data_IF_719991574807
#
_entry.id   IF_719991574807
#
_cell.length_a   1.000
_cell.length_b   1.000
_cell.length_c   1.000
_cell.angle_alpha   90.00
_cell.angle_beta   90.00
_cell.angle_gamma   90.00
#
_symmetry.space_group_name_H-M   'P 1'
#
loop_
_entity.id
_entity.type
_entity.pdbx_description
1 polymer ?
#
# COMPACT_ATOMS: atom_id res chain seq x y z
N UNK A 1 26.41 4.29 20.94
CA UNK A 1 26.45 2.86 19.72
C UNK A 1 26.47 3.53 18.37
N UNK A 2 27.52 3.29 17.80
CA UNK A 2 27.49 3.89 16.72
C UNK A 2 26.39 3.24 15.53
N UNK A 3 25.18 3.24 14.81
CA UNK A 3 24.39 2.66 14.33
C UNK A 3 24.36 2.09 12.91
N UNK A 4 25.79 2.02 12.42
CA UNK A 4 26.66 1.64 11.57
C UNK A 4 26.23 -0.02 11.16
N UNK A 5 26.67 -0.80 12.41
CA UNK A 5 26.68 -2.05 11.77
C UNK A 5 25.60 -3.08 12.24
N UNK A 6 24.27 -2.84 12.26
CA UNK A 6 23.01 -3.43 12.41
C UNK A 6 22.73 -4.39 11.07
N UNK A 7 22.96 -3.99 9.92
CA UNK A 7 22.50 -4.70 8.74
C UNK A 7 23.73 -4.97 8.07
N UNK A 8 23.77 -6.44 7.03
CA UNK A 8 24.81 -6.53 6.17
C UNK A 8 23.88 -6.50 4.97
N UNK A 9 24.28 -5.47 3.63
CA UNK A 9 23.16 -4.88 2.40
C UNK A 9 23.82 -5.26 1.29
N UNK A 10 22.91 -5.63 0.63
CA UNK A 10 23.80 -6.03 -1.01
C UNK A 10 22.62 -5.81 -1.98
N UNK A 11 23.20 -5.12 -2.86
CA UNK A 11 22.63 -4.14 -4.08
C UNK A 11 22.98 -4.84 -5.30
N UNK A 12 23.37 -5.82 -6.38
CA UNK A 12 23.07 -6.61 -7.18
C UNK A 12 22.34 -5.88 -8.16
N UNK A 13 23.08 -5.60 -9.55
CA UNK A 13 22.70 -5.84 -11.07
C UNK A 13 23.68 -6.35 -11.68
N UNK A 14 23.08 -7.15 -12.11
CA UNK A 14 24.37 -8.11 -13.40
C UNK A 14 25.07 -8.83 -12.37
N UNK A 15 24.81 -9.61 -11.58
CA UNK A 15 25.59 -9.78 -10.35
C UNK A 15 27.07 -9.11 -9.37
N UNK A 16 26.68 -7.78 -9.80
CA UNK A 16 27.71 -7.11 -9.38
C UNK A 16 27.20 -6.47 -7.85
N UNK A 17 27.63 -6.41 -6.67
CA UNK A 17 27.01 -5.54 -5.53
C UNK A 17 27.62 -4.03 -6.18
N UNK A 18 26.71 -3.00 -5.73
CA UNK A 18 26.95 -1.65 -6.11
C UNK A 18 27.72 -0.82 -4.63
N UNK A 19 27.35 -1.89 -3.49
CA UNK A 19 27.78 -1.37 -2.52
C UNK A 19 29.26 -1.68 -2.33
N UNK A 20 29.85 -2.86 -2.55
CA UNK A 20 31.35 -3.33 -2.51
C UNK A 20 32.19 -2.97 -3.30
N UNK A 21 31.56 -3.43 -4.47
CA UNK A 21 32.40 -3.50 -6.07
C UNK A 21 32.95 -2.24 -6.24
N UNK A 22 32.82 -1.10 -5.78
CA UNK A 22 34.01 0.13 -5.82
C UNK A 22 33.42 0.89 -7.18
N UNK A 23 32.38 0.39 -8.14
CA UNK A 23 32.38 0.92 -9.18
C UNK A 23 31.11 1.72 -9.25
N UNK A 24 30.21 1.89 -7.91
CA UNK A 24 29.87 3.09 -7.77
C UNK A 24 29.47 3.87 -6.83
N UNK A 25 29.16 4.92 -6.78
CA UNK A 25 28.87 6.28 -5.54
C UNK A 25 27.68 6.58 -5.35
N UNK A 26 27.88 7.68 -4.17
CA UNK A 26 26.56 7.86 -3.65
C UNK A 26 24.98 7.13 -3.95
N UNK A 27 25.35 6.07 -3.69
CA UNK A 27 24.14 4.94 -3.57
C UNK A 27 23.07 5.02 -2.65
N UNK A 28 21.77 5.02 -3.08
CA UNK A 28 20.67 5.37 -2.32
C UNK A 28 19.61 4.43 -3.41
N UNK A 29 19.01 3.16 -2.33
CA UNK A 29 17.55 2.84 -2.90
C UNK A 29 16.70 2.95 -1.71
N UNK A 30 15.57 2.73 -2.51
CA UNK A 30 14.61 2.94 -1.40
C UNK A 30 13.13 2.05 -2.47
N UNK A 31 12.92 1.48 -1.61
CA UNK A 31 11.55 0.26 -1.90
C UNK A 31 10.17 1.02 -1.80
N UNK A 32 9.04 1.00 -2.28
CA UNK A 32 8.15 1.42 -2.19
C UNK A 32 7.09 0.43 -1.73
N UNK A 33 6.01 0.31 -0.74
CA UNK A 33 5.24 -0.59 -0.99
C UNK A 33 3.76 -0.02 -0.09
N UNK A 34 2.89 -0.04 -0.63
CA UNK A 34 1.55 0.43 -0.65
C UNK A 34 0.12 -0.47 -0.72
N UNK A 35 -0.71 -0.04 -0.10
CA UNK A 35 -1.81 -1.01 0.16
C UNK A 35 -2.57 -0.30 -1.61
N UNK A 36 -2.53 0.99 -2.39
CA UNK A 36 -2.82 1.82 -2.82
C UNK A 36 -2.30 1.64 -4.05
N UNK A 37 -1.30 1.69 -3.99
CA UNK A 37 -0.30 1.66 -5.58
C UNK A 37 -0.26 0.25 -5.76
N UNK A 38 -0.63 -1.09 -5.27
CA UNK A 38 -1.23 -2.58 -5.50
C UNK A 38 0.49 -3.00 -5.82
N UNK A 39 1.04 -2.47 -6.29
CA UNK A 39 2.44 -3.01 -6.99
C UNK A 39 4.03 -2.77 -6.15
N UNK A 40 4.95 -3.23 -5.25
CA UNK A 40 6.17 -2.71 -4.83
C UNK A 40 6.95 -2.11 -5.89
N UNK A 41 7.50 -1.02 -5.80
CA UNK A 41 7.92 -0.20 -6.63
C UNK A 41 9.74 0.04 -6.16
N UNK A 42 10.66 -0.09 -6.60
CA UNK A 42 12.24 0.19 -6.02
C UNK A 42 12.86 1.32 -6.64
N UNK A 43 13.20 2.45 -6.52
CA UNK A 43 14.17 3.40 -6.86
C UNK A 43 15.89 3.54 -6.37
N UNK A 44 16.46 3.33 -7.74
CA UNK A 44 17.94 3.50 -6.93
C UNK A 44 18.54 4.37 -7.94
N UNK A 45 19.21 5.05 -7.48
CA UNK A 45 20.10 6.34 -7.70
C UNK A 45 21.80 6.00 -7.70
N UNK A 46 22.67 6.00 -7.85
CA UNK A 46 23.79 6.08 -7.75
C UNK A 46 24.94 6.97 -8.87
N UNK A 47 26.04 7.42 -8.64
CA UNK A 47 26.90 7.94 -9.80
C UNK A 47 28.25 6.95 -10.09
N UNK A 48 28.32 6.79 -11.35
CA UNK A 48 29.23 6.08 -11.87
C UNK A 48 30.07 6.62 -12.71
N UNK A 49 31.20 5.41 -13.65
CA UNK A 49 31.98 6.59 -14.75
C UNK A 49 31.18 6.12 -16.05
N UNK A 50 31.43 6.27 -16.72
CA UNK A 50 30.68 6.49 -18.13
C UNK A 50 31.35 4.65 -18.78
N UNK A 51 32.11 4.27 -18.29
CA UNK A 51 32.53 2.33 -18.99
C UNK A 51 31.30 1.30 -18.20
N UNK A 52 30.56 1.85 -16.79
CA UNK A 52 29.68 1.39 -16.06
C UNK A 52 28.88 0.83 -17.39
N UNK A 53 27.95 1.18 -18.30
CA UNK A 53 26.92 1.14 -19.24
C UNK A 53 27.58 -0.12 -20.63
N UNK A 54 29.00 0.63 -20.22
CA UNK A 54 29.42 -0.59 -21.62
C UNK A 54 30.02 -1.78 -20.84
N UNK A 55 30.19 -2.13 -19.72
CA UNK A 55 30.61 -3.02 -19.10
C UNK A 55 29.06 -3.67 -18.63
N UNK A 56 28.20 -3.38 -18.10
CA UNK A 56 27.06 -3.76 -17.60
C UNK A 56 26.03 -2.94 -18.07
N UNK A 57 25.20 -3.20 -19.46
CA UNK A 57 24.68 -2.73 -20.23
C UNK A 57 22.90 -3.19 -19.01
N UNK A 58 22.40 -1.62 -18.66
CA UNK A 58 21.17 -1.76 -18.30
C UNK A 58 19.86 -1.93 -19.20
N UNK A 59 19.33 -2.50 -19.31
CA UNK A 59 17.87 -2.72 -20.06
C UNK A 59 16.93 -3.13 -19.51
N UNK A 60 15.60 -3.01 -20.07
CA UNK A 60 14.54 -3.09 -19.65
C UNK A 60 14.78 -4.64 -19.30
N UNK A 61 14.07 -4.95 -18.05
CA UNK A 61 13.88 -6.65 -17.35
C UNK A 61 15.29 -6.21 -16.90
N UNK A 62 15.84 -6.24 -17.09
CA UNK A 62 17.83 -6.14 -16.07
C UNK A 62 17.06 -6.34 -14.84
N UNK A 63 17.61 -7.77 -13.83
CA UNK A 63 17.27 -7.96 -12.71
C UNK A 63 17.73 -7.43 -11.65
N UNK A 64 16.90 -6.66 -10.76
CA UNK A 64 18.03 -5.97 -9.50
C UNK A 64 17.34 -7.08 -8.37
N UNK A 65 18.54 -7.40 -7.58
CA UNK A 65 18.53 -8.41 -6.09
C UNK A 65 18.98 -7.15 -4.91
N UNK A 66 18.03 -7.00 -3.95
CA UNK A 66 18.26 -6.31 -2.94
C UNK A 66 18.73 -7.72 -1.51
N UNK A 67 19.60 -7.17 -1.00
CA UNK A 67 19.80 -8.30 0.19
C UNK A 67 19.67 -7.87 1.29
N UNK A 68 18.91 -8.25 2.55
CA UNK A 68 19.17 -7.09 3.55
C UNK A 68 19.18 -8.33 5.21
N UNK A 69 20.31 -8.36 5.24
CA UNK A 69 20.80 -9.35 6.70
C UNK A 69 20.63 -8.50 8.28
N UNK A 70 20.27 -9.50 8.57
CA UNK A 70 20.58 -8.48 10.50
C UNK A 70 20.63 -9.43 11.12
N UNK A 71 21.87 -10.52 12.14
CA UNK A 71 21.25 -11.14 13.02
C UNK A 71 20.82 -10.80 14.60
N UNK A 72 20.94 -9.55 14.32
CA UNK A 72 20.61 -9.06 16.12
C UNK A 72 18.62 -9.01 15.45
N UNK A 73 18.15 -8.64 14.86
CA UNK A 73 16.71 -8.98 14.27
C UNK A 73 16.43 -9.64 13.67
N UNK A 74 16.87 -11.16 12.99
CA UNK A 74 16.55 -11.89 12.71
C UNK A 74 15.94 -12.33 11.19
N UNK A 75 16.73 -10.91 10.55
CA UNK A 75 16.48 -10.57 9.03
C UNK A 75 17.44 -11.76 7.74
N UNK A 76 16.87 -12.28 7.26
CA UNK A 76 17.45 -12.63 5.89
C UNK A 76 16.69 -12.09 4.92
N UNK A 77 16.14 -11.13 4.29
CA UNK A 77 15.97 -10.91 3.48
C UNK A 77 16.17 -10.91 2.04
N UNK A 78 15.42 -11.27 0.85
CA UNK A 78 15.93 -11.12 -0.56
C UNK A 78 14.90 -10.69 -1.40
N UNK A 79 14.89 -9.24 -1.86
CA UNK A 79 14.00 -8.62 -2.88
C UNK A 79 14.45 -8.79 -4.30
N UNK A 80 13.81 -9.20 -4.87
CA UNK A 80 13.70 -9.21 -6.99
C UNK A 80 12.60 -8.02 -7.71
N UNK A 81 13.33 -7.25 -7.89
CA UNK A 81 13.36 -6.76 -9.29
C UNK A 81 13.15 -6.39 -10.73
N UNK A 82 12.58 -5.84 -11.56
CA UNK A 82 12.69 -5.74 -12.63
C UNK A 82 12.83 -4.22 -13.16
N UNK A 83 13.67 -3.86 -13.45
CA UNK A 83 14.31 -2.79 -14.35
C UNK A 83 13.09 -2.56 -15.50
N UNK A 84 11.97 -1.27 -15.53
CA UNK A 84 11.12 -0.66 -15.85
C UNK A 84 11.65 1.05 -16.57
N UNK A 85 12.58 1.51 -16.20
CA UNK A 85 12.71 2.55 -16.50
C UNK A 85 14.50 3.24 -15.95
N UNK A 86 14.80 3.65 -16.70
CA UNK A 86 16.43 3.94 -16.75
C UNK A 86 16.78 5.02 -17.31
N UNK A 87 17.26 5.86 -16.45
CA UNK A 87 18.09 7.63 -17.12
C UNK A 87 19.63 7.14 -17.01
N UNK A 88 20.41 7.75 -17.56
CA UNK A 88 21.92 7.95 -17.09
C UNK A 88 22.37 10.08 -17.55
N UNK A 89 22.76 10.66 -16.73
CA UNK A 89 22.94 12.09 -17.07
C UNK A 89 24.11 12.53 -16.33
N UNK A 90 24.85 13.47 -17.58
CA UNK A 90 26.30 13.77 -17.38
C UNK A 90 26.34 14.02 -15.73
N UNK A 91 27.33 14.30 -15.05
CA UNK A 91 27.53 15.07 -13.58
C UNK A 91 28.98 15.11 -14.01
N UNK A 92 29.71 16.61 -14.71
CA UNK A 92 30.93 16.19 -14.24
C UNK A 92 31.65 15.16 -15.14
N UNK A 93 32.41 14.73 -14.72
CA UNK A 93 33.44 13.08 -15.41
C UNK A 93 32.76 11.94 -14.84
N UNK A 94 31.17 12.14 -14.76
CA UNK A 94 30.57 10.85 -14.20
C UNK A 94 29.24 10.75 -15.07
N UNK A 95 28.89 8.98 -14.38
CA UNK A 95 26.61 9.83 -14.72
C UNK A 95 27.03 9.65 -13.22
N UNK A 96 25.43 10.37 -13.34
CA UNK A 96 24.28 9.83 -12.89
C UNK A 96 23.41 9.05 -13.04
N UNK A 97 23.09 7.85 -12.38
CA UNK A 97 22.30 7.22 -12.66
C UNK A 97 20.78 7.15 -12.09
N UNK A 98 19.26 6.74 -12.67
CA UNK A 98 18.45 6.41 -11.92
C UNK A 98 17.30 5.71 -12.61
N UNK A 99 17.36 4.68 -11.32
CA UNK A 99 16.68 3.31 -11.63
C UNK A 99 15.33 3.25 -11.30
N UNK A 100 14.33 3.11 -12.11
CA UNK A 100 12.96 2.39 -11.56
C UNK A 100 12.73 1.11 -11.74
N UNK A 101 12.35 0.26 -10.76
CA UNK A 101 12.23 -0.94 -10.92
C UNK A 101 11.06 -2.05 -10.09
N UNK A 102 9.99 -2.67 -10.50
CA UNK A 102 8.84 -2.93 -10.20
C UNK A 102 9.17 -4.20 -10.02
N UNK A 103 8.72 -5.03 -8.73
CA UNK A 103 9.01 -6.63 -8.36
C UNK A 103 8.68 -7.13 -9.33
N UNK A 104 9.80 -8.71 -9.25
CA UNK A 104 9.32 -9.62 -10.31
C UNK A 104 8.58 -10.34 -10.27
N UNK A 105 7.44 -10.09 -10.79
CA UNK A 105 6.33 -10.92 -11.26
C UNK A 105 5.28 -10.52 -12.67
N UNK A 106 6.57 -11.33 -13.83
CA UNK A 106 6.01 -10.78 -14.83
C UNK A 106 4.75 -10.91 -15.26
N UNK A 107 4.05 -12.25 -14.40
CA UNK A 107 2.49 -12.83 -14.97
C UNK A 107 1.59 -10.83 -14.82
N UNK A 108 1.49 -10.18 -14.15
CA UNK A 108 0.82 -9.13 -13.57
C UNK A 108 0.88 -8.36 -15.28
N UNK A 109 1.26 -8.54 -16.11
CA UNK A 109 1.68 -7.47 -17.46
C UNK A 109 1.16 -8.12 -18.14
N UNK A 110 0.71 -9.54 -18.51
CA UNK A 110 0.25 -10.60 -19.27
C UNK A 110 -1.27 -10.33 -19.21
N UNK A 111 -2.15 -10.93 -20.26
CA UNK A 111 -3.45 -11.07 -19.92
C UNK A 111 -3.75 -12.29 -19.61
N UNK A 112 -5.21 -12.35 -18.68
CA UNK A 112 -5.85 -12.62 -17.68
C UNK A 112 -6.28 -13.61 -18.42
N UNK A 113 -6.78 -14.58 -19.63
CA UNK A 113 -7.76 -14.92 -19.80
C UNK A 113 -7.63 -16.23 -19.73
N UNK A 114 -6.69 -16.90 -18.69
CA UNK A 114 -6.57 -18.28 -18.39
C UNK A 114 -7.27 -17.96 -17.13
N UNK A 115 -7.97 -16.79 -16.31
CA UNK A 115 -8.42 -17.19 -15.27
C UNK A 115 -9.52 -17.11 -15.30
N UNK A 116 -10.59 -16.60 -16.38
CA UNK A 116 -12.53 -16.92 -16.26
C UNK A 116 -12.86 -17.68 -15.18
N UNK A 117 -13.97 -17.60 -14.57
CA UNK A 117 -14.29 -18.15 -13.64
C UNK A 117 -15.41 -17.63 -13.32
N UNK A 118 -16.73 -18.56 -13.03
CA UNK A 118 -17.87 -18.43 -12.57
C UNK A 118 -18.10 -18.82 -10.77
N UNK A 119 -17.51 -17.94 -9.96
CA UNK A 119 -16.99 -17.98 -8.48
C UNK A 119 -17.60 -16.65 -7.93
N UNK A 120 -17.03 -16.33 -6.85
CA UNK A 120 -16.78 -15.51 -5.83
C UNK A 120 -15.42 -14.57 -5.93
N UNK A 121 -15.31 -13.72 -5.85
CA UNK A 121 -14.04 -12.74 -6.22
C UNK A 121 -12.72 -13.29 -5.83
N UNK A 122 -12.83 -13.64 -4.18
CA UNK A 122 -11.90 -14.04 -3.59
C UNK A 122 -11.34 -15.79 -4.06
N UNK A 123 -12.28 -16.72 -4.78
CA UNK A 123 -11.65 -17.63 -5.20
C UNK A 123 -11.10 -16.96 -6.92
N UNK A 124 -10.99 -15.94 -7.60
CA UNK A 124 -10.31 -15.89 -8.64
C UNK A 124 -8.85 -15.30 -7.94
N UNK A 125 -9.20 -14.58 -6.60
CA UNK A 125 -7.59 -14.19 -6.03
C UNK A 125 -6.46 -15.45 -5.84
N UNK A 126 -7.34 -16.08 -5.01
CA UNK A 126 -7.08 -17.79 -4.73
C UNK A 126 -6.35 -18.67 -6.20
N UNK A 127 -7.21 -18.69 -7.00
CA UNK A 127 -6.32 -19.23 -8.33
C UNK A 127 -5.42 -18.79 -9.14
N UNK A 128 -4.97 -17.07 -9.23
CA UNK A 128 -4.12 -16.22 -9.19
C UNK A 128 -2.78 -16.71 -8.35
N UNK A 129 -2.70 -16.68 -6.95
CA UNK A 129 -2.14 -17.29 -5.76
C UNK A 129 -1.47 -18.66 -6.47
N UNK A 130 -2.84 -20.08 -6.34
CA UNK A 130 -2.26 -21.41 -6.40
C UNK A 130 -1.40 -21.49 -7.95
N UNK A 131 -1.88 -21.03 -8.98
CA UNK A 131 -1.38 -21.16 -10.33
C UNK A 131 0.06 -20.66 -10.23
N UNK A 132 0.57 -19.33 -9.71
CA UNK A 132 1.34 -18.86 -9.69
C UNK A 132 2.62 -18.91 -7.90
N UNK A 133 2.04 -20.01 -7.39
CA UNK A 133 2.98 -20.53 -6.17
C UNK A 133 3.23 -18.92 -5.23
N UNK A 134 2.01 -18.45 -5.25
CA UNK A 134 2.37 -16.89 -4.53
C UNK A 134 1.58 -17.19 -2.85
N UNK A 135 2.29 -17.07 -1.88
CA UNK A 135 1.89 -16.93 -0.14
C UNK A 135 1.08 -15.23 -0.50
N UNK A 136 0.01 -15.33 0.52
CA UNK A 136 -0.20 -14.71 1.10
C UNK A 136 -1.82 -14.47 1.98
N UNK A 137 -2.43 -13.53 1.98
CA UNK A 137 -3.85 -13.95 3.00
C UNK A 137 -4.70 -12.93 2.00
N UNK A 138 -6.22 -13.79 1.94
CA UNK A 138 -7.45 -13.80 1.00
C UNK A 138 -8.55 -13.71 1.59
N UNK A 139 -9.48 -12.41 2.00
CA UNK A 139 -10.40 -12.55 2.95
C UNK A 139 -11.92 -12.91 1.99
N UNK A 140 -12.76 -13.40 2.73
CA UNK A 140 -14.21 -14.25 2.19
C UNK A 140 -14.96 -13.27 1.21
N UNK A 141 -15.43 -13.58 0.02
CA UNK A 141 -16.46 -12.43 -0.49
C UNK A 141 -17.89 -13.35 -0.50
N UNK A 142 -18.96 -12.62 -1.08
CA UNK A 142 -20.32 -13.16 -1.34
C UNK A 142 -20.82 -12.66 -2.71
N UNK A 143 -19.88 -12.50 -3.77
CA UNK A 143 -19.74 -11.39 -4.89
C UNK A 143 -20.12 -12.57 -6.11
N UNK A 144 -20.65 -13.72 -6.18
CA UNK A 144 -20.87 -15.01 -6.93
C UNK A 144 -21.30 -14.62 -8.59
N UNK A 145 -20.37 -14.12 -9.31
CA UNK A 145 -19.82 -14.12 -10.89
C UNK A 145 -19.32 -14.59 -11.78
N UNK A 146 -19.52 -14.38 -13.10
CA UNK A 146 -18.61 -15.16 -14.27
C UNK A 146 -18.10 -13.84 -14.19
N UNK A 147 -16.94 -14.02 -13.67
CA UNK A 147 -15.39 -12.72 -13.72
C UNK A 147 -14.96 -13.14 -15.34
N UNK A 148 -15.25 -12.11 -16.60
CA UNK A 148 -14.02 -12.47 -17.50
C UNK A 148 -13.42 -11.50 -17.67
N UNK A 149 -12.02 -11.68 -17.74
CA UNK A 149 -10.95 -10.97 -18.14
C UNK A 149 -11.14 -10.45 -19.39
N UNK A 150 -10.98 -8.88 -19.25
CA UNK A 150 -11.04 -7.98 -20.48
C UNK A 150 -9.23 -8.03 -21.14
N UNK A 151 -9.15 -7.42 -22.33
CA UNK A 151 -7.76 -7.19 -22.73
C UNK A 151 -6.71 -6.74 -22.28
N UNK A 152 -6.82 -6.67 -20.66
CA UNK A 152 -6.11 -5.52 -19.97
C UNK A 152 -4.93 -6.82 -19.62
N UNK A 153 -3.91 -6.25 -18.35
CA UNK A 153 -3.03 -7.02 -18.08
C UNK A 153 -3.59 -7.49 -16.74
N UNK A 154 -3.06 -8.60 -16.03
CA UNK A 154 -3.80 -9.23 -14.72
C UNK A 154 -3.82 -7.93 -13.61
N UNK A 155 -2.80 -7.48 -13.50
CA UNK A 155 -2.66 -6.26 -12.39
C UNK A 155 -4.24 -5.57 -12.59
N UNK A 156 -4.68 -5.09 -13.49
CA UNK A 156 -5.53 -3.89 -14.21
C UNK A 156 -6.76 -4.96 -14.01
N UNK A 157 -7.52 -6.37 -14.16
CA UNK A 157 -8.03 -7.18 -13.62
C UNK A 157 -8.39 -7.27 -12.61
N UNK A 158 -7.15 -7.45 -11.53
CA UNK A 158 -7.06 -8.00 -10.28
C UNK A 158 -7.45 -6.49 -9.31
N UNK A 159 -7.39 -5.22 -9.90
CA UNK A 159 -7.92 -4.30 -9.65
C UNK A 159 -9.34 -3.88 -9.69
N UNK A 160 -9.84 -4.51 -11.27
CA UNK A 160 -11.30 -4.40 -11.57
C UNK A 160 -12.44 -5.35 -10.83
N UNK A 161 -11.69 -6.40 -10.48
CA UNK A 161 -12.54 -7.89 -9.52
C UNK A 161 -12.29 -7.17 -7.91
N UNK A 162 -11.22 -6.47 -7.49
CA UNK A 162 -11.16 -5.96 -6.18
C UNK A 162 -12.51 -4.35 -6.15
N UNK A 163 -12.54 -4.01 -6.62
CA UNK A 163 -13.28 -2.50 -6.76
C UNK A 163 -14.83 -3.37 -7.31
N UNK A 164 -14.51 -4.08 -7.68
CA UNK A 164 -16.47 -5.05 -7.32
C UNK A 164 -16.54 -5.88 -6.24
N UNK A 165 -15.56 -6.15 -5.06
CA UNK A 165 -15.39 -7.39 -4.44
C UNK A 165 -16.55 -6.83 -3.30
N UNK A 166 -17.55 -7.80 -2.51
CA UNK A 166 -18.55 -7.75 -1.75
C UNK A 166 -18.85 -9.03 -0.79
N UNK A 167 -18.28 -8.55 0.61
CA UNK A 167 -18.83 -9.24 1.49
C UNK A 167 -19.97 -9.06 2.37
N UNK A 168 -20.09 -7.46 2.68
CA UNK A 168 -21.31 -7.24 3.59
C UNK A 168 -21.38 -5.57 3.57
N UNK A 169 -22.25 -4.81 3.78
CA UNK A 169 -22.51 -3.40 3.48
C UNK A 169 -21.44 -2.85 4.29
N UNK A 170 -20.47 -3.06 4.96
CA UNK A 170 -19.07 -2.59 5.50
C UNK A 170 -17.77 -2.86 5.30
N UNK A 171 -17.98 -3.80 4.06
CA UNK A 171 -16.66 -4.39 3.57
C UNK A 171 -16.10 -3.20 2.76
N UNK A 172 -14.86 -3.54 2.71
CA UNK A 172 -13.93 -2.45 1.84
C UNK A 172 -12.21 -3.05 1.61
N UNK A 173 -13.14 -3.69 0.07
CA UNK A 173 -11.57 -4.38 -0.14
C UNK A 173 -10.28 -4.02 -1.04
N UNK A 174 -9.43 -4.05 -1.23
CA UNK A 174 -7.91 -3.97 -1.48
C UNK A 174 -7.16 -5.00 -1.80
N UNK A 175 -6.28 -4.57 -3.05
CA UNK A 175 -5.45 -6.21 -3.42
C UNK A 175 -4.36 -5.20 -3.39
N UNK A 176 -2.76 -5.77 -2.79
CA UNK A 176 -1.43 -5.34 -3.29
C UNK A 176 -0.89 -6.58 -3.08
N UNK A 177 0.40 -6.58 -3.85
CA UNK A 177 1.91 -6.93 -3.43
C UNK A 177 2.27 -6.60 -2.13
N UNK A 178 3.44 -7.42 -1.70
CA UNK A 178 4.46 -6.96 -0.76
C UNK A 178 5.68 -7.41 -1.68
N UNK A 179 6.60 -6.58 -1.02
CA UNK A 179 8.19 -6.47 -1.45
C UNK A 179 8.73 -8.43 -1.74
N UNK A 180 8.07 -9.18 -0.80
CA UNK A 180 8.27 -10.29 -0.70
C UNK A 180 7.48 -11.35 -1.96
N UNK A 181 6.74 -10.24 -2.80
CA UNK A 181 5.84 -11.06 -3.46
C UNK A 181 4.77 -12.05 -2.97
N UNK A 182 4.46 -11.76 -1.90
CA UNK A 182 3.15 -12.02 -1.01
C UNK A 182 1.98 -11.34 -1.78
N UNK A 183 0.92 -12.44 -2.02
CA UNK A 183 -0.59 -11.54 -2.81
C UNK A 183 -1.67 -11.43 -1.70
N UNK A 184 -2.25 -10.44 -1.76
CA UNK A 184 -3.47 -10.19 -0.48
C UNK A 184 -4.38 -9.08 -1.06
N UNK A 185 -5.78 -9.92 -0.93
CA UNK A 185 -7.17 -9.58 -1.30
C UNK A 185 -7.44 -9.52 0.54
N UNK A 186 -7.79 -8.23 0.90
CA UNK A 186 -8.02 -7.72 2.20
C UNK A 186 -9.92 -6.94 2.00
N UNK A 187 -9.98 -6.97 2.99
CA UNK A 187 -10.94 -6.03 3.46
C UNK A 187 -10.48 -5.49 4.99
N UNK A 188 -10.47 -4.31 4.30
CA UNK A 188 -9.55 -3.24 4.88
C UNK A 188 -10.50 -2.91 6.50
N UNK A 189 -11.87 -2.81 6.39
CA UNK A 189 -13.05 -2.74 7.60
C UNK A 189 -12.28 -3.74 8.55
N UNK A 190 -12.58 -5.08 8.14
CA UNK A 190 -12.46 -6.07 9.07
C UNK A 190 -11.61 -5.96 9.50
N UNK A 191 -10.19 -5.73 8.83
CA UNK A 191 -8.68 -5.92 9.41
C UNK A 191 -9.03 -4.83 10.82
N UNK A 192 -9.48 -3.81 10.65
CA UNK A 192 -9.14 -2.94 12.02
C UNK A 192 -9.63 -3.56 13.56
N UNK A 193 -11.06 -3.75 12.92
CA UNK A 193 -12.04 -4.78 13.73
C UNK A 193 -11.94 -5.90 14.51
N UNK A 194 -10.90 -7.11 13.97
CA UNK A 194 -10.84 -8.33 14.15
C UNK A 194 -9.03 -8.78 14.12
N UNK A 195 -8.49 -7.74 14.29
CA UNK A 195 -6.77 -8.06 14.54
C UNK A 195 -6.67 -8.32 15.78
N UNK A 196 -5.86 -9.05 16.11
CA UNK A 196 -5.51 -9.76 17.29
C UNK A 196 -3.67 -9.01 17.79
N UNK A 197 -3.17 -9.49 16.68
CA UNK A 197 -1.88 -8.63 16.48
C UNK A 197 -1.34 -7.23 16.12
N UNK A 198 -0.89 -6.72 17.14
CA UNK A 198 -0.90 -4.66 16.67
C UNK A 198 0.33 -4.70 17.32
N UNK A 199 0.75 -4.22 16.43
CA UNK A 199 2.42 -3.50 16.19
C UNK A 199 2.20 -2.37 17.08
N UNK A 200 2.98 -2.07 17.82
CA UNK A 200 3.36 -0.87 18.73
C UNK A 200 4.37 0.57 18.11
N UNK A 201 4.25 1.31 17.87
CA UNK A 201 4.81 2.36 17.79
C UNK A 201 4.80 3.03 18.67
N UNK A 202 6.57 3.20 19.34
CA UNK A 202 7.15 3.95 20.45
C UNK A 202 7.58 5.23 19.49
N UNK A 203 7.75 6.32 20.74
CA UNK A 203 8.89 7.55 20.52
C UNK A 203 9.96 7.25 20.93
N UNK A 204 11.29 7.36 20.80
CA UNK A 204 12.68 7.55 21.05
C UNK A 204 13.75 6.88 20.06
N UNK A 205 14.92 6.71 21.34
CA UNK A 205 16.17 6.18 20.58
C UNK A 205 15.54 4.39 20.55
N UNK A 206 16.02 3.15 20.02
CA UNK A 206 16.08 2.16 19.83
C UNK A 206 16.55 1.67 21.55
N UNK A 207 15.83 0.74 22.49
CA UNK A 207 16.68 0.50 23.35
C UNK A 207 17.19 -1.36 23.53
N UNK A 208 17.78 -1.75 24.01
CA UNK A 208 18.33 -3.72 23.90
C UNK A 208 16.94 -4.15 24.46
N UNK A 209 15.86 -3.71 25.16
CA UNK A 209 14.65 -4.40 25.59
C UNK A 209 13.90 -4.28 23.95
N UNK A 210 13.89 -3.19 23.00
CA UNK A 210 13.22 -3.74 22.21
C UNK A 210 13.85 -4.31 20.69
N UNK A 211 13.78 -5.84 20.97
CA UNK A 211 13.88 -6.97 20.42
C UNK A 211 12.72 -7.61 19.63
N UNK A 212 11.74 -6.99 20.60
CA UNK A 212 10.19 -7.44 20.11
C UNK A 212 9.96 -7.42 19.15
N UNK A 213 9.59 -8.26 18.27
CA UNK A 213 9.22 -8.01 16.49
C UNK A 213 8.04 -7.05 16.47
N UNK A 214 6.85 -6.93 17.57
CA UNK A 214 5.95 -5.91 17.40
C UNK A 214 6.23 -4.72 18.24
N UNK A 215 7.79 -4.27 18.27
CA UNK A 215 7.82 -2.88 18.95
C UNK A 215 8.80 -2.12 17.86
N UNK A 216 8.37 -0.58 17.41
CA UNK A 216 9.36 -0.13 16.72
C UNK A 216 9.29 1.04 17.40
N UNK A 217 10.65 1.44 16.94
CA UNK A 217 10.92 3.17 17.30
C UNK A 217 10.81 4.28 16.53
N UNK A 218 10.56 5.45 16.71
CA UNK A 218 10.11 6.35 15.55
C UNK A 218 10.41 7.83 16.25
N UNK A 219 11.68 8.74 15.45
CA UNK A 219 11.97 9.60 15.45
C UNK A 219 11.26 10.75 15.01
N UNK A 220 10.48 10.86 14.29
CA UNK A 220 9.75 12.25 14.07
C UNK A 220 8.33 11.47 13.49
N UNK A 221 6.98 12.40 13.91
CA UNK A 221 5.67 11.94 13.80
C UNK A 221 5.21 13.43 12.83
N UNK A 222 4.28 12.98 11.38
CA UNK A 222 3.84 14.07 10.78
C UNK A 222 2.10 13.63 10.90
N UNK A 223 1.81 13.91 11.52
CA UNK A 223 0.20 13.83 11.48
C UNK A 223 -0.94 15.06 10.25
N UNK A 224 -1.23 14.16 9.57
CA UNK A 224 -2.20 14.76 8.43
C UNK A 224 -3.51 14.23 8.16
N UNK A 225 -4.06 15.11 8.16
CA UNK A 225 -5.90 14.99 8.08
C UNK A 225 -5.91 15.51 6.37
N UNK A 226 -6.05 14.36 5.60
CA UNK A 226 -6.96 14.99 3.95
C UNK A 226 -7.75 14.67 3.28
N UNK A 227 -8.77 15.61 4.08
CA UNK A 227 -10.17 15.19 4.03
C UNK A 227 -10.17 16.57 2.88
N UNK A 228 -9.59 17.74 2.25
CA UNK A 228 -10.37 18.69 1.71
C UNK A 228 -10.33 18.50 0.40
N UNK A 229 -9.34 18.57 -0.47
CA UNK A 229 -9.64 18.68 -1.63
C UNK A 229 -9.50 17.57 -2.91
N UNK A 230 -9.20 15.90 -1.85
CA UNK A 230 -9.50 15.12 -3.14
C UNK A 230 -10.78 14.24 -2.93
N UNK A 231 -10.93 14.88 -1.29
CA UNK A 231 -12.49 14.22 -1.22
C UNK A 231 -13.53 15.09 -1.62
N UNK A 232 -13.19 16.23 -1.16
CA UNK A 232 -14.01 17.84 -1.77
C UNK A 232 -14.51 17.16 -3.73
N UNK A 233 -13.49 17.59 -4.15
CA UNK A 233 -13.15 17.82 -5.45
C UNK A 233 -13.49 16.47 -6.44
N UNK A 234 -13.11 15.54 -6.19
CA UNK A 234 -12.65 14.05 -6.61
C UNK A 234 -14.07 13.10 -6.07
N UNK A 235 -14.30 12.82 -5.00
CA UNK A 235 -15.52 12.13 -4.38
C UNK A 235 -16.40 12.15 -3.52
N UNK A 236 -16.76 13.05 -2.80
CA UNK A 236 -17.99 13.59 -2.31
C UNK A 236 -18.16 12.37 -1.63
N UNK A 237 -18.64 12.46 -0.37
CA UNK A 237 -19.42 11.41 0.28
C UNK A 237 -20.73 11.08 0.59
N UNK A 238 -21.66 11.61 -0.35
CA UNK A 238 -23.05 11.10 -0.68
C UNK A 238 -22.86 11.46 -2.52
N UNK A 239 -22.20 10.18 -3.14
CA UNK A 239 -22.45 10.69 -4.78
C UNK A 239 -23.50 9.73 -5.21
N UNK A 240 -23.84 9.82 -6.24
CA UNK A 240 -24.71 8.83 -6.64
C UNK A 240 -24.64 7.72 -7.72
N UNK A 241 -24.82 6.77 -8.11
CA UNK A 241 -23.90 5.58 -8.80
C UNK A 241 -25.77 5.88 -9.84
N UNK A 242 -24.92 5.89 -11.38
CA UNK A 242 -26.17 5.71 -12.12
C UNK A 242 -25.86 4.84 -13.22
N UNK A 243 -26.34 3.78 -13.10
CA UNK A 243 -26.19 2.50 -14.29
C UNK A 243 -27.10 2.47 -15.30
N UNK A 244 -26.66 2.75 -16.18
CA UNK A 244 -27.30 2.30 -17.53
C UNK A 244 -27.16 0.70 -17.66
N UNK A 245 -28.44 -0.04 -18.14
CA UNK A 245 -28.34 -1.33 -18.26
C UNK A 245 -28.42 -1.56 -19.82
N UNK A 246 -27.91 -1.79 -20.69
CA UNK A 246 -27.49 -2.05 -22.05
C UNK A 246 -28.59 -2.81 -22.56
N UNK A 247 -29.23 -4.01 -21.14
CA UNK A 247 -30.14 -4.41 -21.58
C UNK A 247 -31.76 -4.34 -21.63
N UNK A 248 -31.98 -3.50 -20.92
CA UNK A 248 -32.52 -2.78 -20.69
C UNK A 248 -33.55 -1.80 -21.29
N UNK A 249 -31.88 -0.84 -22.00
CA UNK A 249 -32.26 0.19 -22.36
C UNK A 249 -32.61 1.11 -21.06
N UNK A 250 -32.34 0.86 -19.93
CA UNK A 250 -32.90 2.01 -18.46
C UNK A 250 -31.97 2.38 -17.93
N UNK A 251 -32.16 3.25 -17.28
CA UNK A 251 -30.94 4.05 -16.15
C UNK A 251 -31.63 3.20 -14.57
N UNK A 252 -30.92 2.72 -13.54
CA UNK A 252 -31.09 2.65 -12.42
C UNK A 252 -29.93 3.07 -11.12
N UNK A 253 -30.65 4.35 -10.32
CA UNK A 253 -29.58 5.50 -9.76
C UNK A 253 -29.79 4.33 -8.30
N UNK A 254 -28.24 4.34 -7.81
CA UNK A 254 -28.07 3.96 -6.50
C UNK A 254 -27.49 4.89 -5.39
N UNK A 255 -27.76 5.07 -4.56
CA UNK A 255 -27.53 6.08 -3.68
C UNK A 255 -26.20 5.93 -2.94
N UNK A 256 -25.55 6.64 -2.65
CA UNK A 256 -24.54 5.76 -1.67
C UNK A 256 -24.25 6.00 -0.24
N UNK A 257 -25.45 6.79 0.41
CA UNK A 257 -25.84 6.88 1.36
C UNK A 257 -26.60 5.68 2.12
N UNK A 258 -26.47 4.24 1.04
CA UNK A 258 -27.39 3.85 1.38
C UNK A 258 -26.36 2.56 1.74
N UNK A 259 -25.20 3.26 1.55
CA UNK A 259 -23.44 2.37 1.23
C UNK A 259 -22.90 2.15 2.68
N UNK A 260 -22.84 3.45 3.13
CA UNK A 260 -22.30 3.65 4.52
C UNK A 260 -22.72 4.79 5.06
N UNK A 261 -23.00 5.24 6.03
CA UNK A 261 -24.31 6.24 6.74
C UNK A 261 -22.62 7.06 7.16
N UNK A 262 -22.62 8.75 6.26
CA UNK A 262 -21.89 9.64 6.87
C UNK A 262 -21.69 10.10 7.98
N UNK A 263 -22.38 9.40 8.94
CA UNK A 263 -22.31 9.38 10.56
C UNK A 263 -21.30 8.82 11.00
N UNK A 264 -20.91 7.78 10.51
CA UNK A 264 -19.64 7.10 10.72
C UNK A 264 -18.27 7.51 10.49
N UNK A 265 -17.87 8.54 9.72
CA UNK A 265 -17.05 9.46 8.93
C UNK A 265 -16.84 10.38 10.49
N UNK A 266 -15.75 10.35 11.09
CA UNK A 266 -15.62 11.28 11.98
C UNK A 266 -14.74 11.84 11.25
N UNK A 267 -14.74 13.69 11.58
CA UNK A 267 -14.46 14.40 10.91
C UNK A 267 -14.32 15.06 9.91
N UNK A 268 -15.55 14.49 9.36
CA UNK A 268 -16.32 15.42 8.05
C UNK A 268 -17.08 16.64 8.42
N UNK A 269 -16.91 17.80 8.02
CA UNK A 269 -17.54 18.55 8.14
C UNK A 269 -19.04 18.69 7.22
N UNK A 270 -20.27 18.29 7.97
CA UNK A 270 -21.01 18.05 7.35
C UNK A 270 -22.22 18.80 6.92
N UNK A 271 -21.90 20.16 6.46
CA UNK A 271 -21.70 20.68 5.97
C UNK A 271 -21.48 20.85 4.34
N UNK A 272 -20.04 20.47 4.15
CA UNK A 272 -19.36 20.27 3.50
C UNK A 272 -19.80 19.16 2.33
N UNK A 273 -20.29 18.06 3.10
CA UNK A 273 -20.59 16.91 2.69
C UNK A 273 -22.16 16.07 1.83
N UNK A 274 -22.77 17.72 2.02
CA UNK A 274 -24.25 17.30 1.37
C UNK A 274 -24.25 17.54 0.28
N UNK A 275 -24.48 16.83 -0.47
CA UNK A 275 -24.98 17.08 -2.12
C UNK A 275 -23.46 17.21 -2.66
N UNK A 276 -22.04 17.00 -2.14
CA UNK A 276 -21.05 17.81 -3.40
C UNK A 276 -20.71 16.23 -3.98
N UNK A 277 -21.44 15.13 -3.64
CA UNK A 277 -20.99 13.51 -4.60
C UNK A 277 -20.84 13.69 -5.95
N UNK A 278 -20.14 12.92 -6.62
CA UNK A 278 -19.77 12.69 -7.56
C UNK A 278 -21.06 11.30 -8.29
N UNK A 279 -21.32 11.63 -9.87
CA UNK A 279 -21.95 11.35 -9.66
C UNK A 279 -21.16 9.68 -10.53
N UNK A 280 -21.49 8.84 -10.26
CA UNK A 280 -20.61 7.18 -10.84
C UNK A 280 -21.33 7.06 -12.19
N UNK A 281 -20.89 7.12 -13.41
CA UNK A 281 -21.89 5.85 -14.74
C UNK A 281 -20.95 4.88 -15.07
N UNK A 282 -21.56 3.99 -14.88
CA UNK A 282 -21.61 2.46 -14.70
C UNK A 282 -22.10 1.89 -15.92
N UNK A 283 -22.16 1.35 -16.70
CA UNK A 283 -22.43 -0.08 -17.96
C UNK A 283 -22.76 -0.83 -17.34
N UNK A 284 -23.88 -1.39 -17.11
CA UNK A 284 -24.53 -2.60 -17.07
C UNK A 284 -24.10 -3.52 -18.66
N UNK A 285 -23.64 -4.45 -18.11
CA UNK A 285 -22.95 -5.87 -19.40
C UNK A 285 -23.99 -6.87 -18.88
N UNK A 286 -24.77 -7.10 -17.85
CA UNK A 286 -25.57 -8.28 -17.62
C UNK A 286 -24.85 -9.33 -16.44
N UNK A 287 -25.63 -10.22 -15.49
CA UNK A 287 -25.05 -11.66 -15.32
C UNK A 287 -24.12 -10.33 -14.24
N UNK A 288 -24.39 -9.88 -13.45
CA UNK A 288 -23.53 -9.32 -12.26
C UNK A 288 -23.94 -9.75 -11.10
N UNK A 289 -23.50 -9.73 -10.28
CA UNK A 289 -23.84 -10.21 -8.84
C UNK A 289 -24.63 -8.85 -8.25
N UNK A 290 -25.82 -9.52 -7.51
CA UNK A 290 -26.85 -8.19 -6.89
C UNK A 290 -25.91 -6.72 -6.09
N UNK A 291 -25.26 -6.96 -5.47
CA UNK A 291 -24.78 -5.65 -5.10
C UNK A 291 -23.36 -5.39 -5.78
N UNK A 292 -22.86 -5.29 -7.16
CA UNK A 292 -21.97 -5.07 -7.96
C UNK A 292 -21.80 -3.53 -7.77
N UNK A 293 -22.85 -2.57 -8.38
CA UNK A 293 -22.43 -1.26 -7.91
C UNK A 293 -22.32 -0.90 -6.82
N UNK A 294 -22.84 -1.44 -5.70
CA UNK A 294 -22.88 -1.12 -4.27
C UNK A 294 -21.04 -1.23 -4.31
N UNK A 295 -20.93 -2.25 -4.46
CA UNK A 295 -19.36 -2.78 -3.99
C UNK A 295 -18.61 -1.87 -4.85
N UNK A 296 -18.87 -1.61 -5.88
CA UNK A 296 -17.97 -0.12 -6.51
C UNK A 296 -17.41 0.95 -5.87
N UNK A 297 -18.95 1.17 -5.43
CA UNK A 297 -19.17 2.91 -5.01
C UNK A 297 -18.46 2.49 -3.21
N UNK A 298 -18.64 1.35 -3.18
CA UNK A 298 -17.81 1.03 -1.12
C UNK A 298 -16.69 1.13 -1.28
N UNK A 299 -15.90 0.41 -2.16
CA UNK A 299 -14.43 0.35 -2.65
C UNK A 299 -14.32 1.56 -2.56
N UNK A 300 -14.35 1.99 -3.78
CA UNK A 300 -13.68 3.15 -4.22
C UNK A 300 -13.38 4.32 -2.52
N UNK A 301 -14.89 4.36 -2.13
CA UNK A 301 -14.66 4.95 -0.86
C UNK A 301 -14.18 4.93 -0.10
N UNK A 302 -13.91 3.50 0.29
CA UNK A 302 -13.23 3.04 1.57
C UNK A 302 -11.79 3.76 2.12
N UNK A 303 -11.21 3.98 1.17
CA UNK A 303 -10.08 5.02 1.28
C UNK A 303 -10.13 6.09 1.70
N UNK A 304 -11.04 6.48 1.24
CA UNK A 304 -11.66 8.28 1.79
C UNK A 304 -12.04 8.65 3.28
N UNK A 305 -12.35 7.51 3.72
CA UNK A 305 -13.25 7.26 4.71
C UNK A 305 -11.65 7.21 5.94
N UNK A 306 -10.37 6.80 5.66
CA UNK A 306 -9.43 6.98 6.63
C UNK A 306 -8.61 8.03 6.13
N UNK A 307 -9.08 9.14 6.52
CA UNK A 307 -9.06 10.18 6.05
C UNK A 307 -7.45 11.14 6.57
N UNK A 308 -7.29 10.11 7.83
CA UNK A 308 -6.39 10.74 8.67
C UNK A 308 -5.16 9.66 8.83
N UNK A 309 -3.67 10.55 8.55
CA UNK A 309 -2.64 9.78 7.90
C UNK A 309 -1.51 10.08 8.92
N UNK A 310 -0.92 9.25 9.62
CA UNK A 310 0.12 9.60 10.42
C UNK A 310 1.40 9.07 9.86
N UNK A 311 2.39 9.89 9.23
CA UNK A 311 3.54 9.32 8.83
C UNK A 311 4.76 9.51 10.05
N UNK A 312 5.54 8.39 10.39
CA UNK A 312 6.26 8.18 11.01
C UNK A 312 7.69 7.34 10.05
N UNK A 313 9.05 8.09 10.82
CA UNK A 313 10.35 8.05 10.10
C UNK A 313 10.74 6.84 11.27
N UNK A 314 11.30 6.09 11.09
CA UNK A 314 11.87 5.25 11.99
C UNK A 314 13.43 4.78 11.47
N UNK A 315 14.20 4.76 12.66
CA UNK A 315 15.66 5.04 12.19
C UNK A 315 15.97 3.26 11.71
N UNK A 316 15.60 2.46 12.29
CA UNK A 316 16.10 1.14 11.76
C UNK A 316 14.92 -0.07 11.17
N UNK A 317 15.15 -0.50 10.20
CA UNK A 317 14.17 -1.05 9.53
C UNK A 317 14.14 -2.06 10.30
N UNK A 318 12.37 -2.32 10.57
CA UNK A 318 11.92 -3.79 11.00
C UNK A 318 11.27 -4.55 9.87
N UNK A 319 11.11 -5.97 10.46
CA UNK A 319 9.98 -6.95 9.52
C UNK A 319 8.57 -6.14 9.42
N UNK A 320 8.04 -5.38 9.61
CA UNK A 320 6.56 -4.67 9.72
C UNK A 320 5.91 -5.21 7.88
N UNK A 321 4.90 -5.19 8.01
CA UNK A 321 3.63 -5.65 6.93
C UNK A 321 2.98 -4.48 6.70
N UNK A 322 2.51 -4.36 5.39
CA UNK A 322 1.42 -3.74 5.16
C UNK A 322 0.49 -4.35 5.33
N UNK A 323 -0.70 -3.88 5.58
CA UNK A 323 -2.20 -3.95 6.37
C UNK A 323 -2.31 -4.35 7.37
N UNK A 324 -0.62 -4.55 8.26
CA UNK A 324 -0.37 -4.95 9.80
C UNK A 324 -1.39 -3.58 10.43
N UNK A 325 -2.61 -3.81 11.46
CA UNK A 325 -3.15 -2.75 12.68
C UNK A 325 -1.88 -2.49 13.47
N UNK A 326 -2.10 -1.45 14.00
CA UNK A 326 -0.99 -0.98 14.97
C UNK A 326 -1.73 0.32 15.82
N UNK A 327 -1.17 0.59 17.00
CA UNK A 327 -1.02 1.48 17.76
C UNK A 327 0.40 2.46 18.00
N UNK A 328 -0.07 3.62 18.55
CA UNK A 328 0.97 4.65 18.36
C UNK A 328 0.95 4.87 20.23
N UNK A 329 2.40 4.74 20.49
CA UNK A 329 2.67 5.22 21.76
C UNK A 329 3.21 6.78 21.75
N UNK A 330 2.34 7.49 22.01
CA UNK A 330 2.86 9.39 22.27
C UNK A 330 3.11 9.67 23.50
N UNK A 331 3.33 8.84 24.83
CA UNK A 331 3.26 9.73 25.85
C UNK A 331 4.84 10.20 26.23
N UNK A 332 6.14 9.64 25.48
CA UNK A 332 6.77 10.77 25.71
C UNK A 332 6.88 12.01 25.07
N UNK A 333 6.11 12.24 23.82
CA UNK A 333 5.67 13.41 23.31
C UNK A 333 5.77 14.81 23.82
N UNK A 334 4.59 14.52 24.98
CA UNK A 334 4.28 15.51 25.83
C UNK A 334 4.85 15.76 27.04
N UNK A 335 5.35 16.77 27.53
CA UNK A 335 5.96 17.14 29.03
C UNK A 335 5.11 17.59 29.77
N UNK A 336 4.89 16.20 30.74
CA UNK A 336 4.05 16.87 31.86
C UNK A 336 2.03 16.73 31.55
N UNK A 337 1.77 15.45 32.24
CA UNK A 337 0.70 15.15 32.03
C UNK A 337 -0.67 15.04 30.98
N UNK A 338 -0.32 14.96 29.92
CA UNK A 338 -0.83 15.66 28.74
C UNK A 338 -0.51 14.25 27.48
N UNK A 339 -1.31 13.05 28.49
CA UNK A 339 -1.43 11.89 27.13
C UNK A 339 -2.26 12.60 26.11
N UNK A 340 -1.90 12.29 24.68
CA UNK A 340 -2.57 12.53 23.39
C UNK A 340 -3.72 11.92 23.70
N UNK A 341 -4.86 11.04 23.96
CA UNK A 341 -5.68 10.11 23.76
C UNK A 341 -6.05 10.22 22.49
N UNK A 342 -6.45 11.28 21.40
CA UNK A 342 -6.65 11.25 20.26
C UNK A 342 -5.42 10.36 19.22
N UNK A 343 -4.16 9.89 19.54
CA UNK A 343 -3.48 9.20 19.22
C UNK A 343 -3.50 7.28 19.87
N UNK A 344 -4.31 7.44 20.55
CA UNK A 344 -4.48 5.97 21.21
C UNK A 344 -5.60 4.98 20.26
N UNK A 345 -5.62 5.11 18.90
CA UNK A 345 -6.62 4.69 17.91
C UNK A 345 -5.84 3.61 17.67
N UNK A 346 -6.94 2.61 16.68
CA UNK A 346 -6.09 1.45 15.73
C UNK A 346 -5.66 2.50 14.75
N UNK A 347 -4.52 2.03 13.84
CA UNK A 347 -4.67 2.35 12.73
C UNK A 347 -4.11 0.90 11.85
N UNK A 348 -3.82 1.71 10.25
CA UNK A 348 -3.40 0.52 9.79
C UNK A 348 -2.18 1.11 8.61
N UNK A 349 -1.47 0.06 8.60
CA UNK A 349 0.23 0.62 7.79
C UNK A 349 -0.18 0.55 6.30
N UNK A 350 -0.65 1.64 6.19
CA UNK A 350 -0.84 1.97 4.41
C UNK A 350 0.51 1.88 3.23
N UNK A 351 1.41 2.56 4.07
CA UNK A 351 2.53 2.84 2.82
C UNK A 351 3.69 2.15 3.50
N UNK A 352 4.46 1.93 3.54
CA UNK A 352 6.13 1.48 4.03
C UNK A 352 7.11 1.75 2.73
N UNK A 353 8.26 2.73 3.65
CA UNK A 353 8.95 3.03 2.25
C UNK A 353 10.50 3.06 2.92
N UNK A 354 11.53 1.73 2.46
CA UNK A 354 12.07 1.18 2.97
C UNK A 354 13.58 1.88 2.14
N UNK A 355 14.35 2.55 2.74
CA UNK A 355 15.25 3.00 2.27
C UNK A 355 16.96 2.63 2.75
N UNK A 356 17.86 2.54 1.80
CA UNK A 356 18.66 1.87 2.01
C UNK A 356 20.21 2.75 1.41
N UNK A 357 21.03 2.88 2.10
CA UNK A 357 22.35 3.79 1.82
C UNK A 357 23.53 3.68 2.62
N UNK A 358 24.61 2.28 1.72
CA UNK A 358 24.89 1.73 2.48
C UNK A 358 24.79 0.63 3.54
N UNK A 359 25.87 0.79 4.60
CA UNK A 359 24.83 -0.34 5.67
C UNK A 359 23.73 0.19 6.44
N UNK A 360 22.98 1.38 6.33
CA UNK A 360 22.33 1.79 6.80
C UNK A 360 20.88 1.69 6.27
N UNK A 361 19.97 0.62 6.96
CA UNK A 361 18.48 1.12 6.80
C UNK A 361 17.60 1.41 7.32
N UNK A 362 16.71 2.39 6.76
CA UNK A 362 15.61 2.89 8.07
C UNK A 362 14.59 2.66 7.09
N UNK A 363 13.20 3.25 7.87
CA UNK A 363 11.89 2.72 7.05
C UNK A 363 11.12 4.29 7.67
N UNK A 364 10.45 4.96 6.03
CA UNK A 364 9.57 5.92 6.73
C UNK A 364 7.97 5.25 6.76
N UNK A 365 7.35 4.78 7.41
CA UNK A 365 6.04 4.52 7.51
C UNK A 365 4.45 5.58 7.89
N UNK A 366 3.49 5.13 6.45
CA UNK A 366 2.65 5.81 6.50
C UNK A 366 1.38 4.79 7.21
N UNK A 367 0.61 5.86 8.42
CA UNK A 367 -0.32 4.92 9.10
C UNK A 367 -2.04 5.88 8.69
N UNK A 368 -2.90 4.83 8.38
CA UNK A 368 -4.53 5.48 8.26
C UNK A 368 -5.07 4.85 9.01
N UNK A 369 -6.12 5.65 9.36
CA UNK A 369 -7.11 5.73 10.64
C UNK A 369 -8.72 6.27 9.69
N UNK A 370 -9.70 6.24 10.61
CA UNK A 370 -11.20 7.02 9.95
C UNK A 370 -11.30 8.08 10.90
N UNK A 371 -10.12 8.61 11.47
CA UNK A 371 -10.41 10.03 12.42
C UNK A 371 -9.77 9.84 13.29
N UNK A 372 -10.01 10.86 14.42
CA UNK A 372 -9.37 10.76 15.84
C UNK A 372 -10.83 10.58 16.24
N UNK A 373 -11.44 10.11 17.65
CA UNK A 373 -11.41 9.54 18.69
C UNK A 373 -11.57 11.14 19.68
N UNK A 374 -10.51 12.14 19.65
CA UNK A 374 -10.66 12.98 20.12
C UNK A 374 -11.36 14.64 20.48
N UNK A 375 -12.31 14.35 19.67
CA UNK A 375 -12.99 15.80 19.57
C UNK A 375 -14.52 15.14 19.91
N UNK A 376 -14.66 15.65 20.91
CA UNK A 376 -15.93 15.37 21.25
C UNK A 376 -16.78 16.03 21.47
N UNK A 377 -18.01 16.48 20.25
CA UNK A 377 -19.24 17.01 19.57
C UNK A 377 -19.71 17.72 20.66
N UNK A 378 -18.68 17.79 21.60
CA UNK A 378 -19.99 18.61 23.28
C UNK A 378 -19.40 20.11 22.42
N UNK A 379 -19.83 21.09 22.38
CA UNK A 379 -19.60 22.58 22.35
C UNK A 379 -18.76 22.84 21.28
N UNK A 380 -19.54 23.21 19.94
CA UNK A 380 -19.31 25.08 19.59
C UNK A 380 -20.73 25.12 18.79
#
# INVERSE_FOLDING_TARGET
MVVNDFYDVHLLIHDIDLFDSGCADKIKCSIYESIVDSVPVCKITFNSSPDFLNNYPIIDGTKVIIQIKSDIFSIDDQYIFRVMKFSALPFGNMFSFSIEAVIDFYELFRAPSKYSTNNNSCEVFNTVMKKNQLAGSIHQTQDKQLWVPSETNLGQWLSYIAAHGWSSQQSGFYWFMNKSKNLFYLDIDKLIHESKNIVKFYYGDTEDEDIDEQIVRYKNIIIKTTPGEENLFNRGYDGECHHFDLSSYSTKQTNANKVRATSEIININKELSNGLGKSLLSFDVGNHHKNYFIAEMQNRRVLSTYSTYVNLSCELFRPIKLSQVCTIDATSITREDGEIESLKIKYIISKIVTNISGSTVNMDVELCTQGYNGLSTESY
#
